data_IF_333191896361
#
_entry.id   IF_333191896361
#
_cell.length_a   1.000
_cell.length_b   1.000
_cell.length_c   1.000
_cell.angle_alpha   90.00
_cell.angle_beta   90.00
_cell.angle_gamma   90.00
#
_symmetry.space_group_name_H-M   'P 1'
#
loop_
_entity.id
_entity.type
_entity.pdbx_description
1 polymer ?
#
# COMPACT_ATOMS: atom_id res chain seq x y z
N UNK A 1 -7.56 -49.01 -25.91
CA UNK A 1 -7.27 -48.24 -25.73
C UNK A 1 -8.07 -47.01 -24.33
N UNK A 2 -7.19 -46.87 -23.43
CA UNK A 2 -7.76 -46.33 -22.34
C UNK A 2 -7.52 -45.06 -22.84
N UNK A 3 -8.58 -43.82 -22.84
CA UNK A 3 -8.80 -42.84 -23.07
C UNK A 3 -8.30 -41.70 -21.62
N UNK A 4 -7.36 -41.41 -21.29
CA UNK A 4 -6.96 -40.55 -20.78
C UNK A 4 -7.73 -39.18 -20.83
N UNK A 5 -8.87 -39.05 -20.08
CA UNK A 5 -9.49 -38.05 -20.01
C UNK A 5 -8.80 -36.60 -19.28
N UNK A 6 -7.94 -36.16 -19.99
CA UNK A 6 -7.77 -34.90 -19.16
C UNK A 6 -8.34 -33.72 -18.71
N UNK A 7 -9.28 -33.53 -18.27
CA UNK A 7 -10.25 -32.82 -18.27
C UNK A 7 -9.48 -31.14 -18.04
N UNK A 8 -10.43 -30.21 -18.95
CA UNK A 8 -10.02 -28.60 -19.19
C UNK A 8 -10.37 -28.13 -17.68
N UNK A 9 -10.55 -28.92 -16.74
CA UNK A 9 -10.70 -28.17 -15.49
C UNK A 9 -8.99 -27.98 -14.89
N UNK A 10 -8.36 -28.79 -16.07
CA UNK A 10 -6.93 -28.20 -14.93
C UNK A 10 -6.30 -27.24 -15.66
N UNK A 11 -6.60 -26.85 -16.70
CA UNK A 11 -6.46 -25.70 -17.30
C UNK A 11 -7.16 -24.31 -17.08
N UNK A 12 -7.66 -24.49 -16.63
CA UNK A 12 -8.55 -22.93 -16.15
C UNK A 12 -7.83 -22.87 -14.82
N UNK A 13 -7.17 -23.21 -13.96
CA UNK A 13 -6.47 -23.31 -12.96
C UNK A 13 -4.59 -22.55 -13.06
N UNK A 14 -4.55 -23.14 -14.82
CA UNK A 14 -3.35 -22.54 -15.05
C UNK A 14 -2.71 -21.41 -15.92
N UNK A 15 -3.66 -20.55 -15.02
CA UNK A 15 -3.38 -19.03 -15.08
C UNK A 15 -2.74 -18.59 -13.57
N UNK A 16 -1.75 -19.02 -13.16
CA UNK A 16 -1.05 -18.66 -12.27
C UNK A 16 -0.53 -17.11 -13.25
N UNK A 17 -1.63 -16.08 -12.63
CA UNK A 17 -0.81 -15.03 -13.31
C UNK A 17 0.61 -14.89 -12.41
N UNK A 18 1.54 -14.74 -12.98
CA UNK A 18 3.09 -14.28 -12.59
C UNK A 18 2.51 -12.92 -11.11
N UNK A 19 3.41 -13.24 -10.23
CA UNK A 19 2.97 -11.87 -9.13
C UNK A 19 3.65 -11.13 -9.45
N UNK A 20 3.11 -10.07 -9.31
CA UNK A 20 3.40 -8.71 -9.43
C UNK A 20 5.10 -8.72 -8.91
N UNK A 21 6.21 -8.40 -9.96
CA UNK A 21 7.39 -8.22 -9.48
C UNK A 21 7.35 -6.80 -8.11
N UNK A 22 7.96 -7.50 -7.20
CA UNK A 22 8.52 -5.72 -6.18
C UNK A 22 8.93 -5.13 -7.30
N UNK A 23 9.04 -3.56 -6.96
CA UNK A 23 9.26 -2.34 -7.51
C UNK A 23 10.34 -2.19 -6.46
N UNK A 24 11.84 -1.68 -6.97
CA UNK A 24 12.18 -1.20 -6.37
C UNK A 24 12.42 0.36 -6.08
N UNK A 25 12.98 0.49 -4.99
CA UNK A 25 12.91 2.27 -4.97
C UNK A 25 14.03 2.45 -5.28
N UNK A 26 14.39 3.86 -5.76
CA UNK A 26 16.10 3.86 -6.46
C UNK A 26 15.84 5.35 -6.33
N UNK A 27 17.24 5.20 -4.85
CA UNK A 27 17.39 6.79 -4.37
C UNK A 27 18.08 7.78 -5.25
N UNK A 28 17.75 9.44 -5.61
CA UNK A 28 18.04 9.79 -6.13
C UNK A 28 19.88 10.04 -5.90
N UNK A 29 20.72 10.38 -6.58
CA UNK A 29 22.35 10.85 -6.24
C UNK A 29 22.24 11.83 -5.22
N UNK A 30 22.59 11.50 -4.32
CA UNK A 30 23.24 12.47 -3.16
C UNK A 30 23.89 13.90 -3.91
N UNK A 31 23.75 14.96 -3.75
CA UNK A 31 24.46 15.81 -3.85
C UNK A 31 25.89 16.10 -3.56
N UNK A 32 26.89 16.60 -4.12
CA UNK A 32 28.30 16.56 -3.37
C UNK A 32 28.19 18.07 -2.26
N UNK A 33 28.40 17.97 -1.25
CA UNK A 33 27.98 18.73 -0.73
C UNK A 33 29.57 19.52 -0.41
N UNK A 34 30.16 20.72 -0.92
CA UNK A 34 31.91 20.82 -0.28
C UNK A 34 32.11 20.68 0.60
N UNK A 35 33.45 19.86 1.01
CA UNK A 35 33.60 19.96 2.56
C UNK A 35 35.10 20.76 2.37
N UNK A 36 35.13 21.97 1.60
CA UNK A 36 36.23 23.06 1.50
C UNK A 36 36.43 23.56 2.80
N UNK A 37 35.02 23.70 3.64
CA UNK A 37 35.16 24.59 4.85
C UNK A 37 34.95 23.61 5.87
N UNK A 38 34.60 22.71 5.85
CA UNK A 38 34.13 21.83 6.96
C UNK A 38 35.68 20.94 7.74
N UNK A 39 35.61 21.15 9.17
CA UNK A 39 36.40 20.43 9.49
C UNK A 39 36.37 18.87 9.38
N UNK A 40 37.02 18.07 9.05
CA UNK A 40 36.66 16.51 9.03
C UNK A 40 35.91 15.59 9.78
N UNK A 41 35.05 15.34 9.75
CA UNK A 41 33.74 15.32 10.16
C UNK A 41 32.32 16.24 11.04
N UNK A 42 32.88 17.42 10.21
CA UNK A 42 31.89 18.04 10.53
C UNK A 42 30.54 18.17 9.48
N UNK A 43 29.59 18.41 10.03
CA UNK A 43 28.15 18.99 9.37
C UNK A 43 28.06 19.96 8.46
N UNK A 44 27.41 19.67 7.12
CA UNK A 44 27.19 20.69 6.27
C UNK A 44 25.75 21.05 5.95
N UNK A 45 25.08 21.66 5.22
CA UNK A 45 24.33 22.24 5.27
C UNK A 45 24.29 23.65 3.93
N UNK A 46 23.35 23.32 2.80
CA UNK A 46 23.16 24.21 1.64
C UNK A 46 21.68 24.46 1.43
N UNK A 47 21.84 26.04 2.14
CA UNK A 47 19.78 26.71 1.58
C UNK A 47 20.41 27.32 0.36
N UNK A 48 19.27 26.79 -0.36
CA UNK A 48 18.91 28.10 -1.48
C UNK A 48 17.82 28.60 -1.94
N UNK A 49 17.72 29.78 -1.38
CA UNK A 49 16.40 30.55 -1.84
C UNK A 49 16.27 31.55 -2.76
N UNK A 50 16.01 31.09 -3.86
CA UNK A 50 16.19 32.01 -4.82
C UNK A 50 14.56 32.77 -5.24
N UNK A 51 13.58 32.81 -4.39
CA UNK A 51 12.15 33.05 -4.87
C UNK A 51 11.85 33.87 -3.60
N UNK A 52 10.86 34.37 -3.46
CA UNK A 52 9.96 35.32 -2.39
C UNK A 52 9.01 34.24 -1.41
N UNK A 53 9.31 34.81 -0.40
CA UNK A 53 8.57 33.74 0.76
C UNK A 53 8.86 32.16 1.32
N UNK A 54 9.96 32.08 1.51
CA UNK A 54 10.53 30.58 2.09
C UNK A 54 11.38 31.04 3.31
N UNK A 55 11.31 30.06 4.54
CA UNK A 55 11.56 29.74 5.39
C UNK A 55 12.27 28.50 5.85
N UNK A 56 13.86 28.58 5.75
CA UNK A 56 14.22 27.48 5.91
C UNK A 56 14.85 26.87 7.82
N UNK A 57 15.00 26.18 8.02
CA UNK A 57 15.77 25.64 9.07
C UNK A 57 16.41 24.62 9.23
N UNK A 58 17.54 24.62 9.43
CA UNK A 58 18.50 23.00 9.18
C UNK A 58 18.75 23.10 11.17
N UNK A 59 19.20 22.50 11.66
CA UNK A 59 19.63 21.98 12.72
C UNK A 59 20.25 20.69 12.89
N UNK A 60 21.62 20.01 12.38
CA UNK A 60 22.15 19.46 12.54
C UNK A 60 23.17 19.02 13.60
N UNK A 61 23.63 17.55 14.88
CA UNK A 61 24.37 17.31 15.56
C UNK A 61 24.36 16.07 14.91
N UNK A 62 25.48 15.76 14.90
CA UNK A 62 26.48 14.74 14.90
C UNK A 62 27.85 14.83 14.20
N UNK A 63 28.36 14.10 13.47
CA UNK A 63 29.68 14.26 12.31
C UNK A 63 29.31 13.63 10.76
N UNK A 64 29.52 14.55 10.01
CA UNK A 64 29.06 14.77 8.79
C UNK A 64 27.91 14.16 8.12
N UNK A 65 26.78 14.77 8.72
CA UNK A 65 25.47 14.79 8.36
C UNK A 65 25.15 16.03 6.60
N UNK A 66 24.34 15.50 6.57
CA UNK A 66 24.29 16.60 4.96
C UNK A 66 22.90 16.78 4.95
N UNK A 67 22.26 18.66 4.67
CA UNK A 67 20.83 19.08 4.14
C UNK A 67 21.60 19.32 2.70
N UNK A 68 20.64 19.53 2.32
CA UNK A 68 20.60 20.22 0.76
C UNK A 68 18.87 20.47 0.99
N UNK A 69 18.93 22.52 0.85
CA UNK A 69 17.27 22.50 0.82
C UNK A 69 17.70 23.62 -0.92
N UNK A 70 16.59 23.45 -1.26
CA UNK A 70 16.17 24.32 -2.63
C UNK A 70 14.81 24.68 -2.32
N UNK A 71 14.32 26.30 -2.33
CA UNK A 71 13.32 26.79 -2.07
C UNK A 71 13.18 28.28 -3.34
N UNK A 72 12.55 27.84 -4.02
CA UNK A 72 11.83 28.74 -5.23
C UNK A 72 10.17 29.42 -4.72
N UNK A 73 10.39 30.20 -3.63
CA UNK A 73 8.81 30.75 -3.29
C UNK A 73 8.08 31.85 -4.46
N UNK A 74 7.29 32.30 -4.23
CA UNK A 74 6.04 32.47 -5.11
C UNK A 74 5.29 33.81 -4.39
N UNK A 75 5.26 33.37 -3.06
CA UNK A 75 4.57 34.37 -2.92
C UNK A 75 5.17 34.55 -1.23
N UNK A 76 4.88 35.99 -0.59
CA UNK A 76 5.41 36.28 1.14
C UNK A 76 4.36 36.39 1.35
N UNK A 77 3.19 36.47 1.47
CA UNK A 77 1.98 36.24 2.73
C UNK A 77 1.73 34.86 2.78
N UNK A 78 2.45 33.36 1.51
CA UNK A 78 2.27 31.78 1.71
C UNK A 78 3.28 30.94 1.42
N UNK A 79 4.05 31.39 2.47
CA UNK A 79 6.04 31.08 2.53
C UNK A 79 5.58 29.54 2.36
N UNK A 80 6.87 28.79 1.65
CA UNK A 80 7.41 27.25 2.03
C UNK A 80 7.99 27.63 3.25
N UNK A 81 8.29 26.83 3.66
CA UNK A 81 8.79 26.34 5.33
C UNK A 81 9.25 24.94 4.79
N UNK A 82 10.38 24.56 5.36
CA UNK A 82 11.14 23.31 4.98
C UNK A 82 12.16 23.12 6.26
N UNK A 83 12.05 22.18 7.43
CA UNK A 83 12.67 22.44 8.81
C UNK A 83 13.29 20.69 8.84
N UNK A 84 14.58 21.09 8.73
CA UNK A 84 15.58 19.36 9.02
C UNK A 84 16.37 19.68 10.15
N UNK A 85 15.85 18.59 11.31
CA UNK A 85 15.87 18.01 12.67
C UNK A 85 16.71 17.12 12.10
N UNK A 86 18.17 16.90 12.12
CA UNK A 86 19.06 15.77 11.97
C UNK A 86 19.87 15.99 13.46
N UNK A 87 19.68 14.91 13.91
CA UNK A 87 19.96 14.40 15.48
C UNK A 87 20.81 12.92 15.77
N UNK A 88 22.14 12.77 15.77
CA UNK A 88 22.68 11.77 16.85
C UNK A 88 22.41 12.17 18.02
N UNK A 89 21.94 10.61 18.47
CA UNK A 89 21.73 10.32 20.23
C UNK A 89 23.55 9.84 20.83
N UNK A 90 23.68 10.60 20.93
CA UNK A 90 25.04 11.19 21.23
C UNK A 90 25.46 10.14 22.59
N UNK A 91 26.49 9.13 22.53
CA UNK A 91 27.29 8.56 23.66
C UNK A 91 26.28 7.12 23.45
N UNK A 92 27.33 5.89 23.88
CA UNK A 92 28.46 5.83 24.20
C UNK A 92 29.47 5.83 22.47
N UNK A 93 29.09 5.77 21.56
CA UNK A 93 29.33 5.72 20.36
C UNK A 93 29.23 6.71 19.21
N UNK A 94 29.35 7.20 18.63
CA UNK A 94 29.42 8.20 17.31
C UNK A 94 28.01 8.02 16.92
N UNK A 95 26.89 8.79 17.00
CA UNK A 95 26.10 8.98 15.92
C UNK A 95 25.15 9.80 15.97
N UNK A 96 24.67 9.93 14.70
CA UNK A 96 24.62 10.92 13.73
C UNK A 96 25.37 11.28 12.71
N UNK A 97 25.78 10.12 12.13
CA UNK A 97 26.98 10.00 11.40
C UNK A 97 26.49 9.76 9.71
N UNK A 98 26.77 10.37 8.67
CA UNK A 98 26.41 10.80 7.69
C UNK A 98 24.58 10.45 7.34
N UNK A 99 23.97 10.95 8.30
CA UNK A 99 22.13 11.27 7.53
C UNK A 99 22.19 12.22 6.67
N UNK A 100 21.26 12.37 5.28
CA UNK A 100 20.87 12.96 4.34
C UNK A 100 20.05 13.61 3.88
N UNK A 101 19.88 14.73 3.87
CA UNK A 101 18.04 14.73 3.58
C UNK A 101 18.44 16.04 2.23
N UNK A 102 17.63 15.92 1.19
CA UNK A 102 17.33 16.91 -0.08
C UNK A 102 16.12 17.09 -0.03
N UNK A 103 15.63 18.48 0.14
CA UNK A 103 14.36 19.53 0.04
C UNK A 103 14.50 20.29 -1.30
N UNK A 104 13.77 19.86 -2.00
CA UNK A 104 13.15 21.03 -3.02
C UNK A 104 11.43 21.47 -3.30
N UNK A 105 11.49 22.66 -2.90
CA UNK A 105 10.07 23.47 -2.80
C UNK A 105 9.95 24.44 -3.95
N UNK A 106 9.08 24.32 -4.69
CA UNK A 106 8.71 25.14 -5.74
C UNK A 106 7.18 25.45 -5.57
N UNK A 107 6.74 26.84 -5.77
CA UNK A 107 5.32 27.30 -5.34
C UNK A 107 4.99 28.12 -4.00
N UNK A 108 4.15 27.73 -3.34
CA UNK A 108 3.66 28.83 -2.13
C UNK A 108 3.04 27.79 -1.48
N UNK A 109 3.17 28.20 0.24
CA UNK A 109 2.06 27.20 1.01
C UNK A 109 3.30 25.63 1.74
N UNK A 110 3.80 25.69 0.89
CA UNK A 110 4.13 24.30 0.89
C UNK A 110 5.15 23.75 2.40
N UNK A 111 4.52 22.74 3.51
CA UNK A 111 5.57 22.58 4.05
C UNK A 111 6.34 21.28 4.17
N UNK A 112 7.74 21.14 4.23
CA UNK A 112 8.15 20.10 4.65
C UNK A 112 9.07 20.01 5.70
N UNK A 113 8.62 19.16 6.44
CA UNK A 113 9.37 18.52 7.92
C UNK A 113 9.99 17.21 7.66
N UNK A 114 11.72 17.36 8.10
CA UNK A 114 12.25 16.29 8.10
C UNK A 114 12.86 16.01 10.01
N UNK A 115 12.47 15.14 10.33
CA UNK A 115 13.32 14.59 11.26
C UNK A 115 14.43 13.08 11.46
N UNK A 116 15.17 13.04 11.52
CA UNK A 116 16.12 12.10 11.24
C UNK A 116 17.11 12.10 12.62
N UNK A 117 16.95 10.48 12.89
CA UNK A 117 17.87 10.20 14.35
C UNK A 117 18.48 8.54 14.12
N UNK A 118 19.64 8.72 13.94
CA UNK A 118 20.61 7.19 13.61
C UNK A 118 21.94 7.69 12.81
N UNK A 119 22.13 6.73 12.01
CA UNK A 119 23.31 6.82 10.86
C UNK A 119 23.02 6.22 9.19
N UNK A 120 23.26 6.77 8.76
CA UNK A 120 22.79 6.40 7.19
C UNK A 120 21.65 6.71 6.71
N UNK A 121 20.96 7.65 7.68
CA UNK A 121 19.48 7.66 7.09
C UNK A 121 19.43 8.83 5.92
N UNK A 122 18.87 8.44 4.99
CA UNK A 122 18.32 9.39 3.74
C UNK A 122 17.27 9.58 3.26
N UNK A 123 16.88 11.03 3.17
CA UNK A 123 15.44 11.13 2.84
C UNK A 123 15.70 12.13 1.44
N UNK A 124 14.76 11.92 0.25
CA UNK A 124 14.55 13.00 -0.72
C UNK A 124 13.40 13.26 -1.02
N UNK A 125 13.13 14.71 -0.75
CA UNK A 125 11.67 15.50 -1.01
C UNK A 125 11.52 16.41 -2.24
N UNK A 126 10.51 16.29 -2.82
CA UNK A 126 9.89 17.38 -3.70
C UNK A 126 8.72 17.73 -3.97
N UNK A 127 8.15 19.15 -3.64
CA UNK A 127 6.84 19.91 -3.78
C UNK A 127 6.62 20.73 -4.62
N UNK A 128 5.87 20.60 -5.55
CA UNK A 128 6.33 21.47 -6.96
C UNK A 128 4.03 21.93 -6.67
N UNK A 129 4.07 22.93 -6.09
CA UNK A 129 2.35 23.44 -6.25
C UNK A 129 2.10 24.54 -5.23
N UNK A 130 1.12 24.08 -4.18
CA UNK A 130 0.51 24.90 -3.45
C UNK A 130 0.23 24.33 -2.18
N UNK A 131 0.20 24.62 -1.34
CA UNK A 131 0.18 24.31 0.12
C UNK A 131 0.47 22.69 0.63
N UNK A 132 1.09 21.83 -0.42
CA UNK A 132 1.40 20.77 -0.11
C UNK A 132 2.56 20.59 1.04
N UNK A 133 2.07 19.99 2.28
CA UNK A 133 2.40 19.35 3.37
C UNK A 133 3.35 17.48 3.52
N UNK A 134 4.45 17.54 4.03
CA UNK A 134 5.17 16.35 4.21
C UNK A 134 5.87 16.38 5.24
N UNK A 135 5.55 15.42 6.65
CA UNK A 135 6.25 14.93 7.57
C UNK A 135 7.15 13.72 7.34
N UNK A 136 8.58 13.62 7.56
CA UNK A 136 8.92 12.64 7.22
C UNK A 136 10.02 12.38 8.72
N UNK A 137 9.86 11.36 9.57
CA UNK A 137 10.00 11.18 11.26
C UNK A 137 11.10 9.52 10.77
N UNK A 138 12.39 9.40 10.65
CA UNK A 138 13.58 8.52 10.74
C UNK A 138 14.26 8.70 11.73
N UNK A 139 13.05 7.60 12.56
CA UNK A 139 13.81 6.83 14.49
C UNK A 139 12.95 6.98 15.81
N UNK A 140 13.18 6.53 16.67
CA UNK A 140 12.60 6.77 17.57
C UNK A 140 11.31 5.61 18.29
N UNK A 141 11.44 4.90 19.21
CA UNK A 141 10.63 4.38 20.42
C UNK A 141 11.99 4.44 21.09
N UNK A 142 13.37 4.23 20.46
CA UNK A 142 14.68 3.97 21.61
C UNK A 142 15.79 4.96 20.89
N UNK A 143 16.53 5.38 21.86
CA UNK A 143 17.92 5.79 20.95
C UNK A 143 18.68 4.19 20.35
N UNK A 144 19.43 4.79 19.89
CA UNK A 144 20.65 3.78 18.80
C UNK A 144 20.19 3.02 17.92
N UNK A 145 19.16 3.02 16.96
CA UNK A 145 19.11 1.42 16.24
C UNK A 145 17.88 1.97 15.27
N UNK A 146 18.61 3.40 14.02
CA UNK A 146 17.60 3.15 12.64
C UNK A 146 18.96 3.73 12.48
N UNK A 147 19.67 2.49 11.63
CA UNK A 147 20.31 2.66 10.46
C UNK A 147 19.85 2.42 9.24
N UNK A 148 20.43 3.06 7.98
CA UNK A 148 20.36 2.77 6.55
C UNK A 148 18.77 2.98 5.85
N UNK A 149 17.72 3.61 6.93
CA UNK A 149 16.25 4.07 6.08
C UNK A 149 16.11 5.00 4.96
N UNK A 150 15.43 4.38 4.10
CA UNK A 150 15.50 5.72 3.07
C UNK A 150 13.94 5.87 2.64
N UNK A 151 13.81 6.99 2.37
CA UNK A 151 12.19 7.59 2.64
C UNK A 151 12.27 8.93 1.28
N UNK A 152 11.48 8.59 0.41
CA UNK A 152 11.27 9.43 -1.17
C UNK A 152 9.45 10.18 -0.51
N UNK A 153 9.43 11.36 -0.99
CA UNK A 153 8.35 12.11 -1.05
C UNK A 153 8.47 13.00 -2.18
N UNK A 154 7.15 12.97 -2.86
CA UNK A 154 7.35 13.97 -4.48
C UNK A 154 5.50 14.15 -4.28
N UNK A 155 5.04 15.54 -4.09
CA UNK A 155 3.92 15.30 -4.31
C UNK A 155 4.17 16.73 -5.23
N UNK A 156 2.79 16.78 -6.15
CA UNK A 156 2.45 18.09 -6.94
C UNK A 156 1.14 18.25 -6.87
N UNK A 157 1.13 19.39 -7.00
CA UNK A 157 -0.53 20.17 -7.21
C UNK A 157 -1.08 21.02 -5.71
N UNK A 158 -2.19 20.62 -5.57
CA UNK A 158 -2.33 21.51 -4.16
C UNK A 158 -2.80 20.51 -3.12
N UNK A 159 -2.66 21.30 -1.75
CA UNK A 159 -3.03 20.31 -1.04
C UNK A 159 -2.84 19.22 -0.35
N UNK A 160 -1.83 18.23 -1.21
CA UNK A 160 -1.44 17.15 -0.80
C UNK A 160 -0.68 16.63 1.05
N UNK A 161 -0.95 16.20 1.64
CA UNK A 161 -0.52 15.49 2.81
C UNK A 161 0.75 13.88 2.52
N UNK A 162 1.34 14.04 2.97
CA UNK A 162 2.23 12.64 3.39
C UNK A 162 3.08 12.86 4.72
N UNK A 163 2.60 11.58 5.15
CA UNK A 163 3.41 11.19 6.24
C UNK A 163 4.13 9.40 6.21
N UNK A 164 5.77 10.00 6.49
CA UNK A 164 5.99 8.77 6.46
C UNK A 164 7.17 8.59 8.07
N UNK A 165 6.75 7.18 8.84
CA UNK A 165 7.48 6.97 9.78
C UNK A 165 7.86 6.05 9.83
N UNK A 166 9.20 5.59 9.69
CA UNK A 166 10.25 4.56 9.99
C UNK A 166 10.95 4.49 10.90
N UNK A 167 11.24 3.66 11.85
CA UNK A 167 11.39 3.13 13.62
C UNK A 167 12.35 1.35 13.05
N UNK A 168 13.31 1.66 13.34
CA UNK A 168 14.58 0.54 13.29
C UNK A 168 15.47 0.82 11.76
N UNK A 169 15.85 -0.30 11.26
CA UNK A 169 16.86 -0.45 10.19
C UNK A 169 16.22 -0.64 8.72
N UNK A 170 17.00 -0.56 7.89
CA UNK A 170 16.80 -0.39 6.37
C UNK A 170 15.49 -0.48 5.75
N UNK A 171 14.26 0.40 6.21
CA UNK A 171 13.04 0.64 5.85
C UNK A 171 12.91 1.07 4.58
N UNK A 172 12.62 1.03 3.81
CA UNK A 172 12.36 2.19 2.20
C UNK A 172 10.39 2.14 2.26
N UNK A 173 10.62 4.22 1.80
CA UNK A 173 9.58 4.23 1.80
C UNK A 173 9.75 5.28 0.61
N UNK A 174 8.73 5.10 -0.10
CA UNK A 174 8.08 6.23 -1.32
C UNK A 174 6.53 6.41 -1.45
N UNK A 175 6.60 7.73 -1.29
CA UNK A 175 5.15 8.61 -1.53
C UNK A 175 5.17 8.96 -3.35
N UNK A 176 4.37 9.42 -3.56
CA UNK A 176 4.40 9.87 -5.00
C UNK A 176 2.96 10.99 -4.58
N UNK A 177 2.19 11.67 -4.86
CA UNK A 177 1.04 12.28 -4.70
C UNK A 177 0.80 13.16 -5.94
N UNK A 178 0.05 13.20 -6.71
CA UNK A 178 0.20 14.56 -7.90
C UNK A 178 -1.60 14.59 -8.33
N UNK A 179 -2.01 15.68 -8.41
CA UNK A 179 -3.28 15.71 -8.05
C UNK A 179 -3.26 17.40 -8.96
N UNK A 180 -4.50 17.64 -8.95
CA UNK A 180 -4.88 18.78 -10.14
C UNK A 180 -4.61 20.12 -9.17
N UNK A 181 -3.58 21.12 -9.44
CA UNK A 181 -3.70 22.25 -8.80
C UNK A 181 -4.69 23.26 -8.73
N UNK A 182 -5.76 23.33 -9.43
CA UNK A 182 -6.37 24.29 -9.33
C UNK A 182 -8.11 24.23 -8.83
N UNK A 183 -8.60 22.94 -8.59
CA UNK A 183 -9.79 22.88 -7.88
C UNK A 183 -9.99 21.30 -7.24
N UNK A 184 -8.82 20.58 -6.93
CA UNK A 184 -8.61 19.53 -5.87
C UNK A 184 -8.64 19.30 -4.37
N UNK A 185 -9.75 18.23 -4.13
CA UNK A 185 -8.83 18.12 -2.11
C UNK A 185 -7.16 17.18 -2.35
N UNK A 186 -6.62 17.63 -1.74
CA UNK A 186 -5.09 16.81 -1.47
C UNK A 186 -5.33 15.30 -1.58
N UNK A 187 -4.27 14.85 -1.59
CA UNK A 187 -4.37 13.50 -1.16
C UNK A 187 -3.69 13.50 -0.78
N UNK A 188 -4.11 12.16 0.40
CA UNK A 188 -3.23 11.26 1.45
C UNK A 188 -2.67 10.77 1.84
N UNK A 189 -1.25 10.11 2.31
CA UNK A 189 -0.43 8.95 2.63
C UNK A 189 0.04 8.84 3.83
N UNK A 190 -0.32 7.87 4.31
CA UNK A 190 0.52 7.41 5.97
C UNK A 190 1.03 5.98 5.77
N UNK A 191 2.39 6.23 5.75
CA UNK A 191 3.59 4.78 5.44
C UNK A 191 3.79 4.93 7.13
N UNK A 192 4.00 3.51 7.65
CA UNK A 192 4.35 3.51 8.99
C UNK A 192 4.76 2.22 8.88
N UNK A 193 6.49 1.69 8.77
CA UNK A 193 7.21 1.06 9.13
C UNK A 193 8.04 1.05 10.51
N UNK A 194 8.08 -0.48 11.15
CA UNK A 194 8.36 -0.77 12.39
C UNK A 194 9.36 -2.40 11.91
N UNK A 195 10.46 -2.20 11.87
CA UNK A 195 11.48 -3.01 11.57
C UNK A 195 11.61 -3.63 12.91
N UNK A 196 12.86 -4.41 12.82
CA UNK A 196 13.58 -4.82 14.55
C UNK A 196 14.89 -4.51 14.01
N UNK A 197 15.27 -4.26 15.11
CA UNK A 197 16.49 -4.12 15.63
C UNK A 197 17.79 -4.49 14.51
N UNK A 198 19.54 -3.98 14.39
CA UNK A 198 20.21 -4.88 14.19
C UNK A 198 20.36 -5.32 12.90
N UNK A 199 20.33 -4.29 11.70
CA UNK A 199 20.42 -5.01 10.37
C UNK A 199 19.68 -5.87 9.91
N UNK A 200 17.93 -5.78 10.22
CA UNK A 200 17.12 -6.14 9.87
C UNK A 200 16.97 -5.86 8.50
N UNK A 201 16.41 -6.79 7.65
CA UNK A 201 16.65 -6.20 6.04
C UNK A 201 15.04 -5.01 5.64
N UNK A 202 14.59 -4.80 7.03
CA UNK A 202 14.07 -3.63 6.98
C UNK A 202 12.36 -4.00 6.25
N UNK A 203 11.01 -3.34 6.05
CA UNK A 203 10.20 -3.10 5.25
C UNK A 203 10.58 -1.94 3.68
N UNK A 204 9.29 -2.58 3.23
CA UNK A 204 9.33 -1.48 1.53
C UNK A 204 7.95 -1.34 1.79
N UNK A 205 7.45 0.17 1.46
CA UNK A 205 6.03 0.54 1.03
C UNK A 205 6.04 1.47 0.10
N UNK A 206 5.73 1.48 -0.93
CA UNK A 206 5.67 2.29 -1.88
C UNK A 206 3.69 2.96 -2.10
N UNK A 207 3.84 4.17 -2.26
CA UNK A 207 2.44 4.77 -2.50
C UNK A 207 2.46 5.90 -3.42
N UNK A 208 1.73 5.66 -4.83
CA UNK A 208 1.53 6.07 -6.03
C UNK A 208 -0.23 6.68 -5.92
N UNK A 209 -0.77 8.23 -5.62
CA UNK A 209 -1.66 8.71 -6.02
C UNK A 209 -2.10 10.08 -7.13
N UNK A 210 -2.92 9.19 -8.12
CA UNK A 210 -2.72 10.20 -9.26
C UNK A 210 -4.07 10.88 -9.36
N UNK A 211 -4.76 11.79 -9.00
CA UNK A 211 -6.00 12.57 -9.23
C UNK A 211 -6.25 13.53 -7.30
N UNK A 212 -7.95 13.58 -7.45
CA UNK A 212 -8.00 14.07 -5.93
C UNK A 212 -8.44 13.34 -4.75
N UNK A 213 -8.52 13.87 -3.70
CA UNK A 213 -9.31 13.21 -2.35
C UNK A 213 -8.70 11.64 -1.89
N UNK A 214 -7.51 11.22 -2.64
CA UNK A 214 -7.42 9.91 -2.38
C UNK A 214 -6.75 9.62 -1.26
N UNK A 215 -6.64 8.69 -0.42
CA UNK A 215 -6.50 8.42 0.88
C UNK A 215 -5.49 6.63 1.11
N UNK A 216 -4.34 6.42 1.51
CA UNK A 216 -3.74 5.77 1.59
C UNK A 216 -2.94 5.17 2.92
N UNK A 217 -3.36 4.32 3.68
CA UNK A 217 -2.59 3.78 5.19
C UNK A 217 -1.82 2.55 4.58
N UNK A 218 -0.15 2.70 4.81
CA UNK A 218 0.36 1.02 4.71
C UNK A 218 1.04 0.97 6.06
N UNK A 219 0.75 0.07 6.53
CA UNK A 219 1.43 -0.39 7.91
C UNK A 219 1.54 -1.68 8.28
N UNK A 220 3.55 -1.40 8.06
CA UNK A 220 3.93 -2.75 8.42
C UNK A 220 4.70 -2.90 9.76
N UNK A 221 4.65 -3.96 10.78
CA UNK A 221 4.99 -3.93 11.95
C UNK A 221 5.15 -5.67 11.84
N UNK A 222 5.94 -5.63 13.39
CA UNK A 222 6.81 -7.04 13.67
C UNK A 222 7.62 -7.94 13.29
N UNK A 223 8.22 -8.63 14.07
CA UNK A 223 9.64 -9.35 13.87
C UNK A 223 10.35 -9.52 13.01
N UNK A 224 9.62 -9.66 11.77
CA UNK A 224 9.93 -10.07 10.75
C UNK A 224 10.73 -8.87 9.41
N UNK A 225 11.75 -9.41 8.89
CA UNK A 225 12.14 -8.69 7.50
C UNK A 225 11.56 -8.86 6.48
N UNK A 226 11.46 -8.32 5.59
CA UNK A 226 10.53 -7.71 4.24
C UNK A 226 9.61 -7.72 4.20
N UNK A 227 8.23 -7.52 4.72
CA UNK A 227 7.27 -6.92 4.41
C UNK A 227 7.36 -5.95 3.54
N UNK A 228 6.57 -6.42 2.08
CA UNK A 228 6.22 -5.27 0.91
C UNK A 228 4.79 -5.23 0.60
N UNK A 229 4.69 -3.85 0.56
CA UNK A 229 2.87 -2.98 0.17
C UNK A 229 3.45 -2.04 -0.62
N UNK A 230 2.64 -2.12 -1.42
CA UNK A 230 2.32 -1.48 -2.87
C UNK A 230 0.83 -1.04 -2.93
N UNK A 231 0.77 0.25 -2.97
CA UNK A 231 -0.72 0.82 -3.16
C UNK A 231 -1.11 1.58 -4.16
N UNK A 232 -1.61 1.70 -5.67
CA UNK A 232 -1.49 2.27 -6.75
C UNK A 232 -2.71 2.99 -6.45
N UNK A 233 -3.14 4.40 -6.73
CA UNK A 233 -4.44 4.61 -7.23
C UNK A 233 -4.32 5.94 -8.17
N UNK A 234 -4.95 4.93 -9.22
CA UNK A 234 -5.08 6.09 -10.58
C UNK A 234 -3.17 5.39 -10.95
N UNK A 235 -2.84 6.54 -12.10
CA UNK A 235 -1.75 6.44 -12.73
C UNK A 235 -2.20 7.93 -13.61
N UNK A 236 -1.00 8.31 -14.17
CA UNK A 236 -0.37 9.61 -15.10
C UNK A 236 -1.26 9.87 -16.32
N UNK A 237 -2.01 8.41 -16.73
CA UNK A 237 -3.21 8.64 -17.98
C UNK A 237 -5.02 8.40 -17.45
N UNK A 238 -4.93 8.32 -15.95
CA UNK A 238 -6.29 7.96 -15.36
C UNK A 238 -6.25 8.05 -13.91
N UNK A 239 -6.87 9.13 -13.43
CA UNK A 239 -6.76 9.23 -12.45
C UNK A 239 -7.80 8.56 -11.87
N UNK A 240 -7.89 8.32 -9.90
CA UNK A 240 -8.37 8.23 -9.17
C UNK A 240 -8.99 9.23 -8.62
N UNK A 241 -10.38 9.28 -7.88
CA UNK A 241 -10.78 10.44 -7.03
C UNK A 241 -11.17 9.65 -5.94
N UNK A 242 -11.20 10.45 -4.56
CA UNK A 242 -11.77 10.09 -3.66
C UNK A 242 -11.49 8.00 -3.36
N UNK A 243 -10.12 7.47 -3.86
CA UNK A 243 -10.07 6.16 -3.21
C UNK A 243 -9.66 6.37 -2.10
N UNK A 244 -9.75 5.22 -1.64
CA UNK A 244 -9.15 4.60 0.05
C UNK A 244 -8.61 2.80 -0.34
N UNK A 245 -7.56 3.20 0.27
CA UNK A 245 -6.30 1.87 0.71
C UNK A 245 -5.80 1.87 1.98
N UNK A 246 -6.01 0.27 2.34
CA UNK A 246 -5.25 0.55 3.38
C UNK A 246 -4.63 -1.08 3.72
N UNK A 247 -3.14 -1.17 3.88
CA UNK A 247 -2.43 -2.63 3.89
C UNK A 247 -1.92 -2.47 5.52
N UNK A 248 -2.04 -3.74 5.91
CA UNK A 248 -2.02 -3.73 7.19
C UNK A 248 -0.72 -5.09 7.51
N UNK A 249 0.34 -5.25 7.60
CA UNK A 249 1.43 -6.23 7.43
C UNK A 249 1.56 -6.95 8.74
N UNK A 250 1.64 -7.94 9.41
CA UNK A 250 1.96 -8.27 10.69
C UNK A 250 2.89 -9.70 10.21
N UNK A 251 4.37 -9.36 10.58
CA UNK A 251 5.28 -10.46 10.62
C UNK A 251 6.41 -10.45 9.76
N UNK A 252 6.31 -11.56 9.07
CA UNK A 252 7.74 -11.58 7.98
C UNK A 252 7.30 -11.69 6.49
N UNK A 253 8.07 -11.44 5.54
CA UNK A 253 7.41 -11.63 4.30
C UNK A 253 6.67 -11.29 3.47
N UNK A 254 5.60 -10.71 4.60
CA UNK A 254 4.14 -10.47 3.77
C UNK A 254 3.99 -9.73 2.37
N UNK A 255 3.62 -10.28 0.97
CA UNK A 255 3.72 -9.19 0.29
C UNK A 255 2.17 -8.87 -0.11
N UNK A 256 1.35 -7.15 -0.02
CA UNK A 256 0.40 -6.51 -0.18
C UNK A 256 0.81 -5.47 -1.44
N UNK A 257 -0.35 -5.95 -2.35
CA UNK A 257 -0.66 -5.44 -3.42
C UNK A 257 -2.26 -4.73 -3.96
N UNK A 258 -2.18 -3.11 -3.92
CA UNK A 258 -3.35 -2.88 -4.25
C UNK A 258 -2.87 -1.57 -5.29
N UNK A 259 -4.28 -2.14 -6.49
CA UNK A 259 -4.67 -1.35 -7.64
C UNK A 259 -5.91 -0.98 -7.79
N UNK A 260 -6.20 0.62 -7.60
CA UNK A 260 -7.71 0.95 -8.01
C UNK A 260 -7.18 2.27 -9.40
N UNK A 261 -8.39 2.44 -9.82
CA UNK A 261 -8.72 3.22 -10.97
C UNK A 261 -10.20 3.88 -10.45
N UNK A 262 -10.37 5.11 -10.86
CA UNK A 262 -11.79 5.42 -11.32
C UNK A 262 -12.32 6.07 -9.75
N UNK A 263 -13.64 5.89 -9.18
CA UNK A 263 -13.95 6.87 -8.39
C UNK A 263 -14.60 6.26 -7.12
N UNK A 264 -14.15 6.56 -5.86
CA UNK A 264 -14.32 5.87 -4.51
C UNK A 264 -14.27 4.37 -4.59
N UNK A 265 -13.68 3.72 -4.67
CA UNK A 265 -13.04 2.35 -4.93
C UNK A 265 -12.44 2.06 -3.20
N UNK A 266 -12.41 0.98 -2.72
CA UNK A 266 -12.27 0.95 -1.21
C UNK A 266 -11.53 -0.29 -1.41
N UNK A 267 -10.12 -0.34 -0.60
CA UNK A 267 -9.87 -1.93 -0.54
C UNK A 267 -9.33 -1.81 1.20
N UNK A 268 -8.90 -2.92 1.39
CA UNK A 268 -8.13 -3.57 3.15
C UNK A 268 -7.59 -4.67 2.98
N UNK A 269 -6.76 -4.69 2.91
CA UNK A 269 -5.83 -5.87 3.23
C UNK A 269 -4.88 -6.10 4.92
N UNK A 270 -4.96 -7.26 5.65
CA UNK A 270 -5.12 -7.41 6.26
C UNK A 270 -3.85 -8.95 6.49
N UNK A 271 -2.90 -8.71 6.53
CA UNK A 271 -1.86 -9.95 6.62
C UNK A 271 -1.05 -10.53 7.75
N UNK A 272 -1.19 -11.47 8.75
CA UNK A 272 -0.92 -11.88 10.04
C UNK A 272 -0.03 -13.41 9.56
N UNK A 273 0.96 -13.30 10.14
CA UNK A 273 2.24 -14.27 10.02
C UNK A 273 3.25 -14.48 9.05
N UNK A 274 3.47 -15.38 7.92
CA UNK A 274 4.80 -14.95 6.96
C UNK A 274 4.55 -15.50 5.86
N UNK A 275 5.09 -14.54 4.83
CA UNK A 275 5.40 -14.96 3.53
C UNK A 275 3.78 -14.99 2.51
N UNK A 276 2.72 -14.17 3.63
CA UNK A 276 1.35 -14.09 3.00
C UNK A 276 1.25 -13.58 1.73
N UNK A 277 0.67 -13.36 0.29
CA UNK A 277 0.50 -12.55 -0.60
C UNK A 277 -1.29 -12.50 -0.59
N UNK A 278 -1.26 -10.88 -0.90
CA UNK A 278 -2.84 -10.42 -1.02
C UNK A 278 -2.62 -9.20 -1.88
N UNK A 279 -3.45 -9.21 -2.64
CA UNK A 279 -3.55 -8.68 -4.18
C UNK A 279 -5.10 -8.02 -4.07
N UNK A 280 -5.72 -7.14 -4.48
CA UNK A 280 -6.41 -6.18 -4.73
C UNK A 280 -6.66 -5.16 -6.20
N UNK A 281 -7.06 -5.81 -7.12
CA UNK A 281 -7.16 -4.74 -8.12
C UNK A 281 -8.66 -4.28 -9.00
N UNK A 282 -8.89 -3.21 -8.49
CA UNK A 282 -10.37 -2.50 -8.50
C UNK A 282 -10.27 -1.83 -10.11
N UNK A 283 -11.22 -2.04 -10.97
CA UNK A 283 -11.20 -0.99 -12.19
C UNK A 283 -10.05 -0.97 -12.81
N UNK A 284 -9.17 -1.85 -13.13
CA UNK A 284 -8.25 -1.66 -14.04
C UNK A 284 -8.66 -2.39 -15.62
N UNK A 285 -9.65 -1.92 -15.83
CA UNK A 285 -10.49 -2.02 -17.29
C UNK A 285 -10.95 -0.93 -17.74
N UNK A 286 -10.86 -0.46 -19.40
CA UNK A 286 -10.90 0.89 -19.63
C UNK A 286 -12.97 0.96 -19.62
N UNK A 287 -13.61 0.23 -18.94
CA UNK A 287 -14.99 0.37 -18.15
C UNK A 287 -15.09 1.06 -16.83
N UNK A 288 -14.97 2.80 -17.01
CA UNK A 288 -15.72 3.27 -15.74
C UNK A 288 -16.78 2.69 -15.35
N UNK A 289 -15.77 2.06 -13.82
CA UNK A 289 -16.56 1.55 -12.78
C UNK A 289 -16.22 2.53 -11.65
N UNK A 290 -16.90 1.81 -10.43
CA UNK A 290 -16.76 3.29 -9.28
C UNK A 290 -17.44 2.26 -7.85
N UNK A 291 -17.43 2.71 -6.69
CA UNK A 291 -17.58 1.89 -5.53
C UNK A 291 -17.37 0.50 -5.03
N UNK A 292 -16.40 0.44 -5.77
CA UNK A 292 -16.13 -1.37 -5.65
C UNK A 292 -15.44 -1.37 -4.28
N UNK A 293 -15.53 -2.67 -3.14
CA UNK A 293 -15.39 -2.48 -1.96
C UNK A 293 -14.46 -4.19 -1.96
N UNK A 294 -13.15 -4.01 -1.69
CA UNK A 294 -12.75 -5.24 -1.43
C UNK A 294 -11.38 -5.53 0.26
N UNK A 295 -12.36 -6.55 0.68
CA UNK A 295 -11.49 -6.82 2.01
C UNK A 295 -10.83 -8.08 2.05
N UNK A 296 -9.42 -8.04 2.01
CA UNK A 296 -8.73 -9.76 2.61
C UNK A 296 -8.05 -9.86 3.54
N UNK A 297 -8.14 -10.79 4.14
CA UNK A 297 -7.53 -11.03 5.56
C UNK A 297 -6.92 -12.53 5.28
N UNK A 298 -5.45 -12.05 6.07
CA UNK A 298 -4.65 -13.51 5.73
C UNK A 298 -4.70 -13.59 7.25
N UNK A 299 -4.32 -14.96 8.07
CA UNK A 299 -3.47 -14.95 9.28
C UNK A 299 -3.20 -16.87 9.11
N UNK A 300 -1.66 -16.95 8.99
CA UNK A 300 -0.84 -17.96 8.71
C UNK A 300 0.63 -17.61 8.01
N UNK A 301 0.56 -18.90 7.15
CA UNK A 301 1.96 -19.04 6.40
C UNK A 301 1.64 -19.29 5.26
N UNK A 302 2.17 -18.68 3.82
CA UNK A 302 1.75 -18.86 2.47
C UNK A 302 0.82 -18.89 1.58
N UNK A 303 -0.39 -18.13 2.43
CA UNK A 303 -1.41 -18.21 1.97
C UNK A 303 -1.72 -16.74 1.05
N UNK A 304 -2.45 -17.00 -0.01
CA UNK A 304 -2.54 -16.14 -0.97
C UNK A 304 -3.97 -15.31 -1.68
N UNK A 305 -4.21 -14.59 -1.09
CA UNK A 305 -5.81 -13.95 -1.52
C UNK A 305 -5.47 -12.96 -2.78
N UNK A 306 -6.62 -13.13 -4.31
CA UNK A 306 -6.61 -11.67 -4.82
C UNK A 306 -7.99 -12.13 -5.10
N UNK A 307 -7.99 -10.33 -5.20
CA UNK A 307 -9.54 -9.80 -5.78
C UNK A 307 -9.24 -9.22 -6.55
N UNK A 308 -10.16 -9.45 -7.49
CA UNK A 308 -9.83 -8.58 -9.07
C UNK A 308 -11.22 -8.05 -9.18
N UNK A 309 -12.05 -6.85 -9.36
CA UNK A 309 -13.19 -6.19 -9.62
C UNK A 309 -13.44 -5.44 -10.42
N UNK A 310 -13.76 -5.66 -11.45
CA UNK A 310 -14.29 -4.52 -12.32
C UNK A 310 -15.70 -4.02 -12.44
N UNK A 311 -16.17 -2.89 -12.39
CA UNK A 311 -17.32 -2.28 -12.35
C UNK A 311 -18.17 -1.93 -11.11
N UNK A 312 -19.14 -1.59 -10.95
CA UNK A 312 -19.95 -0.29 -9.92
C UNK A 312 -20.19 -1.25 -9.31
N UNK A 313 -20.16 -1.05 -7.53
CA UNK A 313 -20.62 -1.42 -6.66
C UNK A 313 -20.04 -3.11 -6.45
N UNK A 314 -18.86 -3.33 -7.06
CA UNK A 314 -18.71 -5.05 -6.52
C UNK A 314 -18.16 -4.80 -4.96
N UNK A 315 -18.33 -6.01 -4.49
CA UNK A 315 -18.52 -6.45 -3.00
C UNK A 315 -17.47 -7.91 -2.89
N UNK A 316 -16.35 -7.32 -2.86
CA UNK A 316 -15.51 -8.63 -2.52
C UNK A 316 -14.55 -9.28 -0.89
N UNK A 317 -14.95 -10.56 0.29
CA UNK A 317 -14.43 -10.33 0.64
C UNK A 317 -13.62 -11.77 1.20
N UNK A 318 -12.23 -11.92 1.32
CA UNK A 318 -11.66 -13.01 1.58
C UNK A 318 -11.30 -13.29 3.12
N UNK A 319 -11.00 -14.21 3.13
CA UNK A 319 -11.07 -14.68 4.71
C UNK A 319 -10.21 -16.25 4.70
N UNK A 320 -8.90 -16.13 5.05
CA UNK A 320 -8.02 -17.50 4.67
C UNK A 320 -7.21 -17.61 6.11
N UNK A 321 -7.44 -18.85 6.67
CA UNK A 321 -6.38 -19.02 8.04
C UNK A 321 -5.80 -20.49 7.95
N UNK A 322 -4.47 -20.37 8.03
CA UNK A 322 -3.67 -21.78 8.19
C UNK A 322 -2.29 -21.56 7.16
N UNK A 323 -2.32 -22.97 6.08
CA UNK A 323 -1.42 -22.68 5.60
C UNK A 323 -1.32 -23.00 3.82
N UNK A 324 -0.54 -22.13 2.87
CA UNK A 324 -0.63 -22.55 1.27
C UNK A 324 -2.52 -22.35 0.98
N UNK A 325 -3.08 -21.62 1.74
CA UNK A 325 -4.63 -21.96 1.21
C UNK A 325 -4.59 -20.76 -0.12
N UNK A 326 -5.47 -20.85 -0.93
CA UNK A 326 -5.21 -20.15 -2.18
C UNK A 326 -6.90 -19.65 -2.55
N UNK A 327 -7.04 -18.23 -2.21
CA UNK A 327 -8.68 -17.40 -2.65
C UNK A 327 -8.65 -16.59 -3.70
N UNK A 328 -9.49 -16.56 -4.81
CA UNK A 328 -9.31 -15.72 -5.85
C UNK A 328 -10.86 -16.16 -6.16
N UNK A 329 -11.32 -14.33 -6.14
CA UNK A 329 -12.45 -13.80 -6.78
C UNK A 329 -11.93 -12.47 -7.52
N UNK A 330 -13.07 -12.92 -8.45
CA UNK A 330 -12.83 -12.42 -9.74
C UNK A 330 -14.30 -11.74 -10.15
N UNK A 331 -15.09 -10.51 -9.95
CA UNK A 331 -16.14 -10.07 -10.84
C UNK A 331 -15.60 -8.92 -11.56
N UNK A 332 -16.73 -8.95 -12.68
CA UNK A 332 -16.96 -8.40 -14.16
C UNK A 332 -18.45 -8.37 -14.17
N UNK A 333 -18.28 -6.67 -15.15
CA UNK A 333 -19.61 -6.10 -15.37
C UNK A 333 -20.53 -6.21 -14.67
N UNK A 334 -20.41 -5.67 -13.14
CA UNK A 334 -21.73 -4.43 -12.31
C UNK A 334 -21.92 -3.84 -12.74
N UNK A 335 -23.04 -3.53 -13.97
CA UNK A 335 -23.40 -2.29 -14.07
C UNK A 335 -24.89 -1.77 -13.87
N UNK A 336 -25.15 -2.62 -13.26
CA UNK A 336 -27.28 -2.51 -12.98
C UNK A 336 -27.17 -2.13 -10.97
N UNK A 337 -26.39 -3.94 -10.87
CA UNK A 337 -26.33 -3.96 -9.14
C UNK A 337 -25.18 -5.11 -9.05
N UNK A 338 -24.31 -4.56 -7.61
CA UNK A 338 -23.42 -4.77 -7.31
C UNK A 338 -23.20 -6.34 -7.27
N UNK A 339 -22.00 -7.36 -7.34
CA UNK A 339 -21.96 -8.80 -6.86
C UNK A 339 -21.27 -8.63 -5.84
N UNK A 340 -21.61 -10.01 -5.04
CA UNK A 340 -20.63 -10.29 -3.96
C UNK A 340 -20.56 -11.37 -3.88
N UNK A 341 -19.45 -11.45 -3.74
CA UNK A 341 -18.51 -12.20 -3.23
C UNK A 341 -17.68 -12.82 -1.52
N UNK A 342 -18.05 -13.82 -1.25
CA UNK A 342 -17.18 -14.20 0.12
C UNK A 342 -16.77 -15.80 -0.09
N UNK A 343 -15.35 -15.60 0.29
CA UNK A 343 -14.41 -17.54 0.66
C UNK A 343 -13.73 -17.10 1.47
N UNK A 344 -14.02 -17.91 2.46
CA UNK A 344 -13.60 -18.18 3.99
C UNK A 344 -12.64 -19.47 3.55
N UNK A 345 -11.44 -19.46 4.02
CA UNK A 345 -10.77 -21.24 4.16
C UNK A 345 -10.06 -21.11 4.95
N UNK A 346 -10.37 -22.15 6.23
CA UNK A 346 -9.30 -22.55 6.95
C UNK A 346 -9.05 -24.10 7.29
N UNK A 347 -7.48 -24.04 7.15
CA UNK A 347 -6.89 -25.08 7.29
C UNK A 347 -5.77 -25.46 6.22
N UNK A 348 -5.14 -26.80 5.66
CA UNK A 348 -4.36 -26.83 4.68
C UNK A 348 -4.32 -26.20 3.32
N UNK A 349 -3.58 -26.07 2.35
CA UNK A 349 -3.93 -26.17 0.85
C UNK A 349 -4.74 -26.36 0.15
N UNK A 350 -5.97 -25.11 1.09
CA UNK A 350 -7.35 -25.40 0.79
C UNK A 350 -7.51 -24.14 -1.13
N UNK A 351 -7.90 -24.41 -1.89
CA UNK A 351 -8.58 -23.93 -3.20
C UNK A 351 -9.58 -23.47 -3.73
N UNK A 352 -10.13 -21.73 -3.53
CA UNK A 352 -11.35 -21.46 -3.39
C UNK A 352 -10.82 -20.47 -4.82
N UNK A 353 -11.67 -20.68 -5.80
CA UNK A 353 -11.95 -20.12 -7.19
C UNK A 353 -13.61 -19.16 -7.55
N UNK A 354 -13.70 -18.02 -7.44
CA UNK A 354 -14.73 -17.32 -7.42
C UNK A 354 -15.01 -16.30 -8.85
N UNK A 355 -16.00 -16.61 -9.82
CA UNK A 355 -15.97 -15.82 -10.55
C UNK A 355 -17.71 -16.09 -10.86
N UNK A 356 -17.77 -13.90 -11.03
CA UNK A 356 -18.94 -13.65 -11.82
C UNK A 356 -18.94 -12.69 -12.66
N UNK A 357 -19.50 -12.56 -13.66
CA UNK A 357 -19.54 -12.30 -14.79
C UNK A 357 -20.40 -10.82 -15.14
N UNK A 358 -22.07 -11.00 -14.66
CA UNK A 358 -22.94 -10.40 -14.90
C UNK A 358 -23.37 -9.58 -13.36
N UNK A 359 -24.32 -9.24 -13.22
CA UNK A 359 -25.27 -8.09 -12.28
C UNK A 359 -25.43 -9.38 -10.99
N UNK A 360 -25.62 -8.42 -9.97
CA UNK A 360 -26.36 -8.93 -8.70
C UNK A 360 -26.32 -10.54 -8.33
N UNK A 361 -24.90 -11.08 -8.51
CA UNK A 361 -24.61 -12.21 -8.64
C UNK A 361 -24.18 -12.11 -6.85
N UNK A 362 -24.19 -13.56 -5.86
CA UNK A 362 -23.25 -13.82 -4.56
C UNK A 362 -23.22 -14.66 -4.81
N UNK A 363 -21.60 -15.50 -4.39
CA UNK A 363 -21.07 -16.34 -4.33
C UNK A 363 -20.51 -16.94 -2.95
N UNK A 364 -20.77 -17.49 -1.92
CA UNK A 364 -20.39 -18.11 -0.99
C UNK A 364 -19.05 -19.11 -1.11
N UNK A 365 -18.01 -19.17 -0.84
CA UNK A 365 -17.44 -20.17 -0.41
C UNK A 365 -16.94 -20.60 1.25
N UNK A 366 -17.41 -21.44 2.00
CA UNK A 366 -16.48 -21.96 3.72
C UNK A 366 -15.81 -23.43 3.24
N UNK A 367 -14.88 -23.52 3.24
CA UNK A 367 -13.52 -24.72 3.44
C UNK A 367 -13.01 -24.62 5.03
N UNK A 368 -13.53 -25.58 5.37
CA UNK A 368 -12.79 -26.00 6.60
C UNK A 368 -11.78 -27.34 6.41
N UNK A 369 -11.04 -27.51 6.27
CA UNK A 369 -10.08 -28.68 6.37
C UNK A 369 -9.14 -28.73 5.19
N UNK A 370 -8.28 -29.87 5.11
CA UNK A 370 -7.16 -30.11 4.37
C UNK A 370 -7.51 -30.34 2.81
N UNK A 371 -7.11 -29.28 1.71
CA UNK A 371 -6.93 -29.84 0.39
C UNK A 371 -8.21 -29.88 -0.46
N UNK A 372 -9.51 -28.77 -0.12
CA UNK A 372 -10.29 -28.38 -0.48
C UNK A 372 -10.00 -27.52 -1.59
N UNK A 373 -11.09 -28.05 -2.83
CA UNK A 373 -11.08 -27.23 -4.08
C UNK A 373 -12.60 -27.10 -4.00
N UNK A 374 -12.61 -25.44 -4.56
CA UNK A 374 -14.27 -25.26 -5.06
C UNK A 374 -14.09 -24.57 -6.17
N UNK A 375 -14.76 -24.06 -6.82
CA UNK A 375 -15.10 -23.15 -8.53
C UNK A 375 -16.30 -22.99 -8.29
N UNK A 376 -16.29 -21.93 -7.89
CA UNK A 376 -18.25 -20.98 -8.42
C UNK A 376 -17.30 -20.09 -9.41
N UNK A 377 -18.32 -20.58 -10.70
CA UNK A 377 -18.31 -19.76 -11.86
C UNK A 377 -20.08 -19.43 -11.89
N UNK A 378 -20.41 -17.86 -12.02
CA UNK A 378 -21.72 -17.54 -12.16
C UNK A 378 -21.63 -16.86 -13.33
N UNK A 379 -22.78 -16.98 -14.28
CA UNK A 379 -23.00 -16.69 -15.57
C UNK A 379 -21.60 -16.72 -16.58
N UNK A 380 -21.94 -17.78 -17.77
CA UNK A 380 -20.66 -17.72 -18.53
C UNK A 380 -20.61 -17.17 -19.10
N UNK A 381 -19.31 -17.03 -19.43
CA UNK A 381 -19.11 -15.86 -20.90
C UNK A 381 -19.48 -16.50 -21.97
N UNK A 382 -21.04 -15.90 -22.45
CA UNK A 382 -21.73 -16.40 -23.90
C UNK A 382 -21.33 -15.26 -24.66
N UNK A 383 -21.01 -15.84 -25.81
CA UNK A 383 -20.54 -15.28 -26.83
C UNK A 383 -21.83 -14.21 -27.78
N UNK A 384 -22.16 -12.84 -27.82
CA UNK A 384 -23.21 -12.44 -28.44
C UNK A 384 -24.03 -12.01 -28.06
N UNK A 385 -24.73 -10.66 -27.27
CA UNK A 385 -25.83 -10.35 -26.70
C UNK A 385 -26.42 -10.17 -25.02
N UNK A 386 -25.73 -9.09 -24.59
CA UNK A 386 -25.98 -8.89 -22.97
C UNK A 386 -27.48 -8.75 -23.13
N UNK A 387 -28.00 -9.72 -22.45
CA UNK A 387 -29.46 -9.40 -21.94
C UNK A 387 -29.78 -8.80 -21.16
N UNK A 388 -30.61 -7.57 -20.57
CA UNK A 388 -30.85 -6.71 -19.52
C UNK A 388 -31.25 -7.44 -18.28
N UNK A 389 -31.17 -8.84 -18.04
CA UNK A 389 -31.79 -9.60 -16.95
C UNK A 389 -32.11 -11.05 -16.71
N UNK A 390 -29.95 -10.82 -17.17
CA UNK A 390 -29.36 -11.74 -16.60
C UNK A 390 -28.10 -11.86 -15.71
N UNK A 391 -28.59 -12.35 -14.19
CA UNK A 391 -27.55 -11.84 -13.15
C UNK A 391 -28.34 -12.65 -12.28
N UNK A 392 -28.14 -12.34 -10.62
CA UNK A 392 -28.69 -12.77 -9.14
C UNK A 392 -28.34 -14.02 -9.24
N UNK A 393 -27.60 -14.78 -9.71
CA UNK A 393 -27.36 -16.40 -8.98
C UNK A 393 -26.54 -16.30 -7.61
N UNK A 394 -27.18 -16.73 -7.38
CA UNK A 394 -26.70 -17.69 -5.21
C UNK A 394 -26.03 -18.71 -5.86
N UNK A 395 -24.95 -18.69 -4.80
CA UNK A 395 -24.36 -20.22 -4.94
C UNK A 395 -23.24 -19.90 -3.66
N UNK A 396 -24.06 -21.19 -2.74
CA UNK A 396 -22.95 -21.73 -1.53
C UNK A 396 -22.12 -23.26 -1.64
N UNK A 397 -20.89 -22.74 -1.41
CA UNK A 397 -20.04 -24.01 -1.55
C UNK A 397 -19.41 -24.07 0.14
N UNK A 398 -19.92 -25.48 1.00
CA UNK A 398 -19.61 -25.83 1.92
C UNK A 398 -18.49 -26.81 2.52
N UNK A 399 -17.36 -27.28 1.98
CA UNK A 399 -16.62 -28.38 2.19
C UNK A 399 -15.97 -28.47 3.57
N UNK A 400 -15.73 -29.43 4.40
CA UNK A 400 -15.70 -29.73 5.68
C UNK A 400 -14.93 -31.16 5.63
N UNK A 401 -13.46 -31.33 6.34
CA UNK A 401 -13.23 -32.84 6.27
C UNK A 401 -14.23 -33.73 7.57
N UNK A 402 -14.42 -34.83 7.04
CA UNK A 402 -15.29 -35.72 7.63
C UNK A 402 -16.05 -35.44 8.98
N UNK A 403 -14.83 -35.18 10.54
CA UNK A 403 -14.81 -35.42 11.79
C UNK A 403 -15.32 -33.88 11.58
N UNK A 404 -15.62 -33.12 11.24
CA UNK A 404 -15.88 -31.72 11.90
C UNK A 404 -17.24 -31.26 12.05
N UNK A 405 -17.53 -31.24 13.28
CA UNK A 405 -18.59 -30.84 14.00
C UNK A 405 -19.49 -29.57 12.95
N UNK A 406 -21.04 -29.49 12.66
CA UNK A 406 -21.49 -28.67 12.28
C UNK A 406 -21.97 -27.24 12.85
N UNK A 407 -21.38 -27.64 14.14
CA UNK A 407 -22.21 -26.87 15.66
C UNK A 407 -20.66 -25.53 16.31
N UNK A 408 -20.53 -24.23 14.98
CA UNK A 408 -20.11 -23.51 15.64
C UNK A 408 -20.12 -22.46 14.73
N UNK A 409 -21.16 -22.38 13.66
CA UNK A 409 -20.87 -20.97 12.63
C UNK A 409 -21.30 -20.04 12.52
N UNK A 410 -21.84 -19.25 14.24
CA UNK A 410 -22.80 -18.74 14.56
C UNK A 410 -21.99 -17.64 15.06
N UNK A 411 -20.91 -17.61 15.35
CA UNK A 411 -20.06 -16.82 16.81
C UNK A 411 -18.60 -15.84 15.91
N UNK A 412 -18.86 -15.88 14.48
CA UNK A 412 -17.61 -14.75 13.97
C UNK A 412 -18.79 -14.08 12.92
N UNK A 413 -19.85 -14.29 12.36
CA UNK A 413 -20.66 -13.40 11.98
C UNK A 413 -21.23 -12.13 12.42
N UNK A 414 -21.23 -12.34 13.52
CA UNK A 414 -21.68 -11.61 14.48
C UNK A 414 -20.24 -10.33 14.57
N UNK A 415 -19.09 -10.39 14.76
CA UNK A 415 -17.86 -9.25 14.50
C UNK A 415 -17.96 -8.43 13.02
N UNK A 416 -18.03 -8.63 12.19
CA UNK A 416 -18.15 -7.95 10.73
C UNK A 416 -19.70 -7.46 10.74
N UNK A 417 -20.76 -8.12 11.52
CA UNK A 417 -22.06 -6.89 11.97
C UNK A 417 -21.73 -5.84 12.40
N UNK A 418 -20.89 -5.45 13.11
CA UNK A 418 -20.51 -4.38 14.07
C UNK A 418 -20.03 -3.20 13.32
N UNK A 419 -19.41 -3.49 12.22
CA UNK A 419 -18.79 -2.45 11.39
C UNK A 419 -19.89 -1.44 10.21
N UNK A 420 -21.05 -1.41 10.53
CA UNK A 420 -21.96 -1.68 9.45
C UNK A 420 -23.37 -0.52 10.03
N UNK A 421 -23.19 -0.51 11.23
CA UNK A 421 -24.08 0.52 12.04
C UNK A 421 -22.98 1.72 12.45
N UNK A 422 -22.49 2.73 12.00
CA UNK A 422 -23.15 4.56 11.97
C UNK A 422 -22.70 5.42 10.62
#
# INVERSE_FOLDING_TARGET
MKHLIITASALLVGSIAAAQSQQPIVAPVAQTISTASAAQGGNSSKVDQSGIGSDAVVAQQGTANGSFIAQAGTDNGNRNVADVLQHGNVQPSISGHLNYSDIAQVGAGNEFMVTQQGDLNQMFGTQDGVDNAALVQQGADGPQQAEGNLALVDQSGLGNDAEVQQRWDNNQSSILQSNDAVAGVGNKSFQSQKANPNQSAGHRAIGEQYGDGNQLVQIQEGPGSGNYAQSNQGNATTAATTAFAQQVQSGEGNEAYNTQFGVNDESFQEQVGSDNLAEVKQNTLPTIGADNYAAQFQDGSDNEARADQNGFNQDAFQEQYGTNNVSTIKQRAGQVAGNLALSIQRGDANISAITQNLDGNSAMVDQLGDGHHSVVNQNASQNASARPNAGFNTATVTQRNANVSLTRATQRAAAVKRHFNN
#
